data_IF_661006414578
#
_entry.id   IF_661006414578
#
_cell.length_a   1.000
_cell.length_b   1.000
_cell.length_c   1.000
_cell.angle_alpha   90.00
_cell.angle_beta   90.00
_cell.angle_gamma   90.00
#
_symmetry.space_group_name_H-M   'P 1'
#
loop_
_entity.id
_entity.type
_entity.pdbx_description
1 polymer ?
#
# COMPACT_ATOMS: atom_id res chain seq x y z
N UNK A 1 1.46 -3.59 -34.49
CA UNK A 1 2.84 -3.58 -33.18
C UNK A 1 2.32 -4.71 -32.43
N UNK A 2 3.07 -5.49 -32.00
CA UNK A 2 2.44 -5.96 -31.14
C UNK A 2 3.10 -5.51 -29.50
N UNK A 3 1.92 -4.91 -28.91
CA UNK A 3 1.74 -4.18 -27.55
C UNK A 3 2.33 -5.73 -26.50
N UNK A 4 3.09 -5.17 -25.68
CA UNK A 4 3.94 -5.77 -24.82
C UNK A 4 2.86 -5.93 -23.94
N UNK A 5 3.00 -6.94 -22.34
CA UNK A 5 2.88 -7.32 -21.65
C UNK A 5 2.85 -6.27 -20.73
N UNK A 6 2.90 -5.96 -20.26
CA UNK A 6 2.34 -5.02 -19.05
C UNK A 6 2.07 -5.29 -17.47
N UNK A 7 3.06 -5.29 -16.44
CA UNK A 7 2.67 -5.43 -15.27
C UNK A 7 3.55 -4.38 -14.71
N UNK A 8 2.84 -3.57 -13.82
CA UNK A 8 2.92 -2.36 -13.79
C UNK A 8 2.56 -2.22 -11.71
N UNK A 9 3.97 -2.32 -10.94
CA UNK A 9 3.92 -2.46 -9.55
C UNK A 9 3.96 -1.10 -8.69
N UNK A 10 2.98 -0.35 -8.06
CA UNK A 10 2.97 0.69 -7.81
C UNK A 10 2.75 0.88 -5.89
N UNK A 11 3.46 1.78 -5.27
CA UNK A 11 3.39 1.94 -4.01
C UNK A 11 2.71 3.03 -3.52
N UNK A 12 2.17 3.20 -2.75
CA UNK A 12 1.46 4.53 -1.89
C UNK A 12 1.02 4.54 -0.59
N UNK A 13 2.20 5.70 0.20
CA UNK A 13 1.68 5.69 1.46
C UNK A 13 0.02 6.39 1.66
N UNK A 14 -0.69 6.07 2.60
CA UNK A 14 -1.94 6.56 3.22
C UNK A 14 -2.25 6.34 4.56
N UNK A 15 -1.93 7.81 5.04
CA UNK A 15 -2.14 8.18 6.56
C UNK A 15 -2.79 6.91 7.22
N UNK A 16 -4.10 7.04 6.82
CA UNK A 16 -5.10 5.53 7.86
C UNK A 16 -5.28 4.17 7.40
N UNK A 17 -4.04 4.19 6.44
CA UNK A 17 -3.86 2.42 6.12
C UNK A 17 -2.70 1.55 5.78
N UNK A 18 -1.69 2.74 5.79
CA UNK A 18 -0.51 2.24 5.96
C UNK A 18 -0.06 2.41 4.34
N UNK A 19 0.81 1.59 4.17
CA UNK A 19 1.17 1.37 2.61
C UNK A 19 0.32 0.49 1.32
N UNK A 20 -0.24 1.13 0.85
CA UNK A 20 -0.94 0.49 -0.33
C UNK A 20 -0.15 0.23 -1.62
N UNK A 21 0.09 -1.16 -2.12
CA UNK A 21 0.75 -1.62 -2.86
C UNK A 21 0.03 -2.17 -4.16
N UNK A 22 -0.10 -1.66 -5.24
CA UNK A 22 -0.83 -2.20 -6.43
C UNK A 22 -0.19 -2.35 -7.51
N UNK A 23 -0.05 -4.24 -7.88
CA UNK A 23 0.17 -4.39 -9.02
C UNK A 23 -1.18 -4.93 -10.17
N UNK A 24 -1.05 -4.12 -11.06
CA UNK A 24 -1.64 -4.19 -12.08
C UNK A 24 -0.85 -4.84 -13.17
N UNK A 25 -2.07 -5.45 -14.21
CA UNK A 25 -1.31 -6.31 -15.17
C UNK A 25 -2.26 -5.99 -16.72
N UNK A 26 -2.04 -6.17 -17.28
CA UNK A 26 -2.52 -5.94 -18.92
C UNK A 26 -1.69 -7.40 -20.05
N UNK A 27 -1.97 -8.04 -20.10
CA UNK A 27 -2.12 -9.66 -21.01
C UNK A 27 -2.15 -8.72 -22.47
N UNK A 28 -1.65 -9.67 -23.53
CA UNK A 28 -1.52 -9.80 -24.60
C UNK A 28 -3.02 -10.29 -24.90
N UNK A 29 -3.44 -10.00 -25.93
CA UNK A 29 -5.45 -9.84 -26.66
C UNK A 29 -5.35 -11.59 -26.24
N UNK A 30 -4.52 -12.23 -26.86
CA UNK A 30 -4.55 -13.64 -27.19
C UNK A 30 -3.97 -14.85 -26.17
N UNK A 31 -4.01 -13.75 -25.04
CA UNK A 31 -3.68 -14.73 -23.86
C UNK A 31 -4.75 -14.46 -22.61
N UNK A 32 -4.27 -15.20 -21.08
CA UNK A 32 -5.70 -15.40 -20.34
C UNK A 32 -4.60 -15.02 -19.31
N UNK A 33 -4.95 -15.17 -18.14
CA UNK A 33 -4.26 -14.77 -16.81
C UNK A 33 -4.69 -16.10 -16.31
N UNK A 34 -3.43 -17.14 -15.93
CA UNK A 34 -3.11 -18.32 -15.12
C UNK A 34 -3.49 -18.01 -13.69
N UNK A 35 -2.31 -17.08 -13.36
CA UNK A 35 -2.06 -16.90 -11.94
C UNK A 35 -1.43 -15.12 -11.70
N UNK A 36 -1.23 -15.02 -10.51
CA UNK A 36 -0.80 -14.23 -10.04
C UNK A 36 -0.38 -14.51 -8.28
N UNK A 37 1.29 -13.79 -8.64
CA UNK A 37 2.15 -14.28 -7.57
C UNK A 37 2.21 -13.41 -6.71
N UNK A 38 2.35 -13.07 -5.42
CA UNK A 38 2.46 -12.50 -4.43
C UNK A 38 3.59 -12.54 -3.42
N UNK A 39 4.82 -11.62 -3.11
CA UNK A 39 6.30 -12.24 -2.39
C UNK A 39 6.34 -11.17 -1.75
N UNK A 40 6.79 -11.81 -0.19
CA UNK A 40 7.72 -10.83 0.15
C UNK A 40 9.08 -11.23 0.50
N UNK A 41 9.89 -10.65 0.48
CA UNK A 41 11.55 -10.79 0.20
C UNK A 41 12.23 -12.50 -0.25
N UNK A 42 11.72 -12.18 -1.29
CA UNK A 42 11.52 -13.55 -2.56
C UNK A 42 10.27 -15.02 -1.99
N UNK A 43 9.67 -14.98 -0.56
CA UNK A 43 8.98 -15.81 -0.43
C UNK A 43 7.18 -15.43 -1.01
N UNK A 44 7.14 -16.44 -1.38
CA UNK A 44 5.37 -17.02 -1.95
C UNK A 44 4.84 -16.18 -0.64
N UNK A 45 3.88 -15.45 -0.45
CA UNK A 45 2.82 -15.83 0.63
C UNK A 45 1.63 -15.89 -0.26
N UNK A 46 0.95 -15.32 -1.21
CA UNK A 46 -0.17 -15.35 -1.84
C UNK A 46 -0.19 -15.96 -3.28
N UNK A 47 -0.92 -16.92 -3.72
CA UNK A 47 -0.85 -17.19 -5.07
C UNK A 47 -2.37 -16.94 -5.24
N UNK A 48 -2.93 -15.85 -6.19
CA UNK A 48 -4.33 -15.86 -6.62
C UNK A 48 -4.73 -16.63 -8.42
N UNK A 49 -5.54 -17.46 -8.34
CA UNK A 49 -5.85 -17.95 -9.68
C UNK A 49 -7.41 -18.37 -9.84
N UNK A 50 -7.99 -17.24 -10.87
CA UNK A 50 -9.36 -16.83 -11.18
C UNK A 50 -10.05 -18.78 -11.02
N UNK A 51 -9.28 -19.46 -11.39
CA UNK A 51 -10.33 -20.92 -11.67
C UNK A 51 -10.35 -21.45 -10.14
N UNK A 52 -9.55 -20.91 -9.75
CA UNK A 52 -10.09 -21.80 -8.29
C UNK A 52 -10.61 -20.56 -7.34
N UNK A 53 -9.86 -18.94 -7.54
CA UNK A 53 -10.37 -18.14 -6.45
C UNK A 53 -11.91 -17.10 -7.12
N UNK A 54 -12.16 -17.97 -8.34
CA UNK A 54 -13.04 -16.65 -8.99
C UNK A 54 -12.43 -15.34 -9.77
N UNK A 55 -13.31 -14.58 -9.91
CA UNK A 55 -12.39 -13.61 -10.82
C UNK A 55 -12.79 -12.21 -9.48
N UNK A 56 -13.03 -12.06 -8.45
CA UNK A 56 -12.46 -11.17 -7.45
C UNK A 56 -12.25 -12.69 -5.55
N UNK A 57 -11.16 -12.00 -5.51
CA UNK A 57 -10.23 -12.47 -4.15
C UNK A 57 -10.27 -11.84 -3.30
N UNK A 58 -10.14 -12.06 -1.85
CA UNK A 58 -9.94 -11.12 -1.14
C UNK A 58 -9.14 -12.22 0.40
N UNK A 59 -8.19 -12.14 0.99
CA UNK A 59 -7.78 -12.44 1.91
C UNK A 59 -6.81 -11.52 3.21
N UNK A 60 -6.58 -11.49 4.08
CA UNK A 60 -6.17 -11.03 5.43
C UNK A 60 -4.96 -12.15 5.92
N UNK A 61 -4.27 -11.51 6.17
CA UNK A 61 -2.92 -11.98 6.72
C UNK A 61 -2.57 -11.80 7.97
N UNK A 62 -2.83 -12.00 8.88
CA UNK A 62 -2.48 -11.59 10.54
C UNK A 62 -0.65 -12.16 11.11
N UNK A 63 -0.15 -11.37 10.90
CA UNK A 63 1.52 -11.96 11.39
C UNK A 63 1.48 -11.14 12.70
N UNK A 64 2.87 -11.10 13.39
CA UNK A 64 2.62 -10.48 15.00
C UNK A 64 3.63 -9.18 14.77
N UNK A 65 3.78 -8.83 13.10
CA UNK A 65 4.67 -7.25 13.14
C UNK A 65 3.19 -6.54 12.56
N UNK A 66 2.98 -7.20 11.41
CA UNK A 66 1.81 -6.12 10.53
C UNK A 66 0.50 -7.56 10.07
N UNK A 67 -0.32 -6.62 9.52
CA UNK A 67 -1.45 -7.32 8.84
C UNK A 67 -0.96 -6.65 7.38
N UNK A 68 -1.67 -7.79 6.67
CA UNK A 68 -2.02 -7.91 5.32
C UNK A 68 -2.98 -7.89 4.95
N UNK A 69 -3.51 -7.25 4.17
CA UNK A 69 -5.11 -7.24 3.50
C UNK A 69 -4.38 -7.30 1.65
N UNK A 70 -5.11 -8.28 0.82
CA UNK A 70 -4.77 -8.23 -0.34
C UNK A 70 -6.02 -8.69 -1.00
N UNK A 71 -6.48 -7.98 -2.08
CA UNK A 71 -7.78 -7.91 -2.77
C UNK A 71 -7.19 -8.13 -4.55
N UNK A 72 -7.75 -9.64 -5.14
CA UNK A 72 -7.20 -9.47 -6.70
C UNK A 72 -8.80 -9.37 -7.27
N UNK A 73 -8.48 -9.00 -8.12
CA UNK A 73 -9.70 -9.23 -9.46
C UNK A 73 -9.38 -8.38 -10.96
N UNK A 74 -10.30 -9.36 -11.34
CA UNK A 74 -10.05 -9.14 -12.83
C UNK A 74 -11.27 -8.11 -13.39
N UNK A 75 -10.45 -7.43 -14.13
CA UNK A 75 -11.71 -6.00 -14.75
C UNK A 75 -12.02 -5.96 -16.22
N UNK A 76 -11.60 -6.88 -16.54
CA UNK A 76 -11.63 -7.40 -18.27
C UNK A 76 -12.15 -8.76 -18.69
N UNK A 77 -12.75 -9.34 -19.58
CA UNK A 77 -13.46 -11.27 -19.95
C UNK A 77 -11.83 -11.86 -20.00
N UNK A 78 -12.01 -12.66 -19.31
CA UNK A 78 -10.48 -13.89 -19.11
C UNK A 78 -9.30 -13.35 -18.22
N UNK A 79 -9.52 -12.39 -17.42
CA UNK A 79 -8.47 -11.72 -16.77
C UNK A 79 -7.52 -11.17 -17.65
N UNK A 80 -7.61 -10.64 -18.78
CA UNK A 80 -6.60 -9.95 -19.61
C UNK A 80 -6.04 -8.66 -18.78
N UNK A 81 -6.84 -8.04 -18.54
CA UNK A 81 -6.21 -7.00 -17.57
C UNK A 81 -7.41 -7.43 -15.81
N UNK A 82 -6.21 -6.68 -15.15
CA UNK A 82 -6.60 -6.80 -13.73
C UNK A 82 -5.88 -6.12 -12.78
N UNK A 83 -5.53 -6.49 -11.63
CA UNK A 83 -5.26 -5.57 -10.32
C UNK A 83 -5.31 -6.86 -9.00
N UNK A 84 -4.00 -6.80 -8.55
CA UNK A 84 -4.10 -6.97 -6.89
C UNK A 84 -4.04 -5.86 -6.11
N UNK A 85 -4.16 -5.36 -4.68
CA UNK A 85 -3.93 -4.00 -4.09
C UNK A 85 -3.63 -5.14 -3.24
N UNK A 86 -2.63 -4.80 -2.39
CA UNK A 86 -2.05 -5.24 -0.86
C UNK A 86 -2.20 -4.19 -0.05
N UNK A 87 -2.69 -3.65 0.69
CA UNK A 87 -2.91 -2.77 1.85
C UNK A 87 -1.92 -3.38 3.07
N UNK A 88 -1.17 -2.81 3.43
CA UNK A 88 0.03 -3.12 4.73
C UNK A 88 -0.45 -2.27 5.98
N UNK A 89 -0.29 -2.61 6.65
CA UNK A 89 -0.57 -2.03 7.86
C UNK A 89 0.43 -2.50 8.81
N UNK A 90 1.22 -1.95 9.58
CA UNK A 90 2.65 -2.00 10.64
C UNK A 90 2.33 -1.53 11.92
N UNK A 91 2.15 -2.96 12.49
CA UNK A 91 2.34 -2.44 13.87
C UNK A 91 3.07 -1.86 14.89
N UNK A 92 4.65 -1.71 14.40
CA UNK A 92 5.48 -1.41 14.91
C UNK A 92 6.29 -0.71 13.54
N UNK A 93 6.75 0.53 13.92
CA UNK A 93 7.68 0.93 12.62
C UNK A 93 9.08 -0.08 11.80
N UNK A 94 9.25 -0.60 10.83
CA UNK A 94 9.92 -1.59 10.08
C UNK A 94 11.03 -1.04 10.48
N UNK A 95 11.97 -1.74 11.03
CA UNK A 95 13.39 -1.42 10.79
C UNK A 95 14.20 -1.00 9.90
N UNK A 96 13.99 -1.52 8.75
CA UNK A 96 14.72 -1.99 7.24
C UNK A 96 13.45 -1.24 5.73
N UNK A 97 13.80 -1.45 5.17
CA UNK A 97 12.75 -0.75 3.69
C UNK A 97 12.76 -2.63 3.99
N UNK A 98 11.49 -2.45 2.95
CA UNK A 98 10.47 -3.65 2.54
C UNK A 98 10.16 -3.83 1.19
N UNK A 99 10.89 -5.50 0.42
CA UNK A 99 10.95 -5.23 -0.36
C UNK A 99 9.82 -6.84 -1.14
N UNK A 100 8.30 -6.26 -1.93
CA UNK A 100 7.63 -7.15 -2.24
C UNK A 100 7.74 -7.38 -3.81
N UNK A 101 7.35 -8.52 -4.32
CA UNK A 101 7.26 -8.37 -5.66
C UNK A 101 5.79 -9.16 -6.06
N UNK A 102 5.37 -9.17 -7.53
CA UNK A 102 4.17 -9.84 -7.84
C UNK A 102 4.62 -10.19 -9.47
N UNK A 103 4.75 -11.20 -9.83
CA UNK A 103 4.55 -12.10 -10.76
C UNK A 103 3.36 -12.44 -11.18
N UNK A 104 3.18 -12.61 -12.41
CA UNK A 104 2.01 -12.40 -13.51
C UNK A 104 2.26 -13.32 -14.65
N UNK A 105 1.60 -14.41 -14.55
CA UNK A 105 1.68 -15.59 -15.12
C UNK A 105 0.81 -15.38 -16.33
N UNK A 106 0.74 -16.08 -17.20
CA UNK A 106 -0.23 -16.37 -18.51
C UNK A 106 -0.08 -17.78 -18.85
N UNK A 107 -1.75 -18.60 -19.07
CA UNK A 107 -2.12 -19.81 -19.25
C UNK A 107 -1.61 -20.60 -20.60
N UNK A 108 -1.79 -21.83 -20.30
CA UNK A 108 -1.31 -22.56 -21.42
C UNK A 108 -2.31 -21.87 -23.49
N UNK A 109 -1.38 -21.78 -24.16
CA UNK A 109 0.15 -22.53 -24.31
C UNK A 109 1.48 -21.34 -24.65
N UNK A 110 0.79 -20.44 -23.99
CA UNK A 110 2.16 -19.01 -24.30
C UNK A 110 2.67 -19.42 -22.79
N UNK A 111 2.16 -19.64 -21.44
CA UNK A 111 3.03 -19.18 -20.30
C UNK A 111 4.20 -18.25 -20.04
N UNK A 112 3.30 -17.26 -20.44
CA UNK A 112 4.66 -15.65 -20.49
C UNK A 112 4.14 -15.21 -19.19
N UNK A 113 5.59 -15.06 -18.38
CA UNK A 113 5.47 -14.51 -17.00
C UNK A 113 6.16 -13.27 -17.36
N UNK A 114 5.67 -12.35 -16.63
CA UNK A 114 6.49 -11.33 -15.90
C UNK A 114 6.35 -10.79 -14.48
N UNK A 115 7.37 -10.35 -13.79
CA UNK A 115 7.42 -10.33 -12.66
C UNK A 115 8.60 -8.44 -12.48
N UNK A 116 7.88 -7.84 -11.39
CA UNK A 116 8.08 -7.00 -11.16
C UNK A 116 8.55 -6.54 -9.35
N UNK A 117 9.80 -6.25 -8.95
CA UNK A 117 9.89 -5.43 -7.79
C UNK A 117 9.55 -3.99 -7.30
N UNK A 118 9.13 -4.17 -6.08
CA UNK A 118 9.18 -2.72 -5.43
C UNK A 118 9.98 -3.03 -3.90
N UNK A 119 10.85 -1.60 -3.49
CA UNK A 119 11.34 -1.64 -2.71
C UNK A 119 10.35 -0.06 -1.71
N UNK A 120 10.36 -0.57 -0.59
CA UNK A 120 9.39 0.46 -0.04
C UNK A 120 9.99 0.91 1.22
N UNK A 121 9.73 2.19 1.65
CA UNK A 121 10.85 3.13 3.06
C UNK A 121 10.46 2.79 4.12
N UNK A 122 10.96 2.26 4.90
CA UNK A 122 10.54 1.88 6.44
C UNK A 122 10.07 3.48 7.00
N UNK A 123 10.27 4.01 6.47
CA UNK A 123 10.04 5.60 7.39
C UNK A 123 9.23 6.37 6.10
N UNK A 124 8.28 7.52 6.76
CA UNK A 124 7.54 8.16 5.76
C UNK A 124 7.46 9.25 6.31
N UNK A 125 8.54 10.70 5.99
CA UNK A 125 8.66 11.95 6.48
C UNK A 125 7.39 12.08 7.12
N UNK A 126 6.95 13.10 8.12
CA UNK A 126 6.37 14.21 8.70
C UNK A 126 5.95 14.98 7.54
N UNK A 127 4.48 14.80 7.04
CA UNK A 127 3.63 15.65 6.07
C UNK A 127 2.53 15.97 6.29
N UNK A 128 1.56 16.78 5.50
CA UNK A 128 0.15 17.66 6.10
C UNK A 128 0.14 18.07 7.69
N UNK A 129 1.63 19.00 7.68
CA UNK A 129 1.27 19.85 9.48
C UNK A 129 0.16 20.94 9.01
N UNK A 130 -0.78 20.05 10.04
CA UNK A 130 -2.16 21.29 9.97
C UNK A 130 -2.27 21.79 11.50
N UNK A 131 -2.49 22.75 11.81
CA UNK A 131 -2.70 23.36 13.00
C UNK A 131 -4.39 24.31 13.09
N UNK A 132 -5.22 23.87 13.76
CA UNK A 132 -6.86 24.10 13.71
C UNK A 132 -6.81 24.40 15.22
N UNK A 133 -7.64 25.59 15.25
CA UNK A 133 -8.53 25.96 16.46
C UNK A 133 -9.62 25.19 16.77
N UNK A 134 -8.90 24.11 18.05
CA UNK A 134 -10.35 23.36 18.59
C UNK A 134 -11.08 24.16 19.60
N UNK A 135 -11.36 25.12 20.26
CA UNK A 135 -11.45 25.89 21.21
C UNK A 135 -11.15 27.08 21.10
N UNK A 136 -12.26 28.03 21.20
CA UNK A 136 -12.12 29.56 21.54
C UNK A 136 -12.95 29.87 23.01
N UNK A 137 -12.50 30.37 24.10
CA UNK A 137 -13.28 31.10 24.58
C UNK A 137 -13.82 31.67 24.03
N UNK A 138 -14.84 32.10 25.43
CA UNK A 138 -15.90 33.32 24.98
C UNK A 138 -14.92 34.39 25.28
N UNK A 139 -14.54 34.67 26.16
CA UNK A 139 -14.18 35.73 26.49
C UNK A 139 -12.91 36.32 25.53
N UNK A 140 -12.31 35.42 24.85
CA UNK A 140 -11.11 35.42 23.77
C UNK A 140 -9.88 35.00 24.36
N UNK A 141 -10.02 35.10 25.31
CA UNK A 141 -8.61 35.50 26.37
C UNK A 141 -7.58 33.40 26.06
N UNK A 142 -8.67 32.48 26.38
CA UNK A 142 -7.84 31.05 25.96
C UNK A 142 -8.29 30.87 24.91
N UNK A 143 -7.15 30.06 23.89
CA UNK A 143 -7.46 29.31 23.09
C UNK A 143 -6.99 27.83 22.95
N UNK A 144 -7.63 26.88 22.40
CA UNK A 144 -6.94 25.24 21.95
C UNK A 144 -6.61 25.29 20.98
N UNK A 145 -5.53 24.99 20.19
CA UNK A 145 -4.97 24.36 19.29
C UNK A 145 -5.04 23.04 18.97
N UNK A 146 -5.44 22.20 17.88
CA UNK A 146 -5.04 21.17 17.43
C UNK A 146 -3.71 21.24 16.65
N UNK A 147 -2.65 20.13 16.77
CA UNK A 147 -1.98 20.34 15.41
C UNK A 147 -2.06 18.62 14.87
N UNK A 148 -1.80 18.41 13.95
CA UNK A 148 -2.19 17.26 13.89
C UNK A 148 -0.85 17.15 12.33
N UNK A 149 0.17 15.79 12.36
CA UNK A 149 0.66 15.58 11.25
C UNK A 149 1.06 13.87 10.82
N UNK A 150 0.97 13.49 9.13
CA UNK A 150 1.43 12.63 9.09
C UNK A 150 2.24 11.96 9.10
N UNK A 151 2.44 10.77 9.30
CA UNK A 151 4.25 9.89 9.03
C UNK A 151 4.25 8.90 9.95
N UNK A 152 5.16 7.86 9.18
CA UNK A 152 5.64 6.70 9.87
C UNK A 152 7.04 6.80 10.10
N UNK A 153 7.65 6.47 11.65
CA UNK A 153 6.63 6.41 12.89
C UNK A 153 5.79 7.80 12.62
N UNK A 154 4.79 7.75 13.24
CA UNK A 154 4.27 9.12 13.88
C UNK A 154 4.91 9.77 14.70
N UNK A 155 4.75 11.13 13.54
CA UNK A 155 5.74 12.37 14.25
C UNK A 155 5.72 12.81 15.37
N UNK A 156 6.80 13.48 15.94
CA UNK A 156 6.34 13.94 17.40
C UNK A 156 6.72 15.67 16.89
N UNK A 157 5.39 15.83 17.78
CA UNK A 157 4.72 17.31 17.67
C UNK A 157 5.48 18.49 18.35
N UNK A 158 5.85 19.53 18.39
CA UNK A 158 6.26 20.80 19.40
C UNK A 158 5.75 21.68 19.00
N UNK A 159 5.50 22.41 20.23
CA UNK A 159 5.06 24.20 20.09
C UNK A 159 5.81 24.78 20.49
N UNK A 160 5.65 25.98 20.08
CA UNK A 160 6.71 27.31 20.11
C UNK A 160 5.28 28.50 20.17
N UNK A 161 5.98 29.62 20.90
CA UNK A 161 5.61 30.96 21.17
C UNK A 161 6.15 31.88 20.39
N UNK A 162 6.39 32.53 19.28
CA UNK A 162 7.99 32.81 19.02
C UNK A 162 8.48 31.46 18.84
N UNK A 163 10.25 32.45 19.41
CA UNK A 163 11.38 31.19 19.61
C UNK A 163 11.48 30.56 20.80
N UNK A 164 10.44 30.75 21.76
CA UNK A 164 10.68 29.50 23.02
C UNK A 164 9.35 28.79 22.67
N UNK A 165 10.22 27.29 22.75
CA UNK A 165 9.47 25.73 22.68
C UNK A 165 8.22 25.71 24.30
N UNK A 166 7.44 25.95 24.02
CA UNK A 166 6.46 25.36 24.85
C UNK A 166 6.70 23.61 25.44
N UNK A 167 6.59 23.70 26.68
CA UNK A 167 6.40 22.42 27.30
C UNK A 167 4.76 21.84 27.57
N UNK A 168 4.03 20.92 26.87
CA UNK A 168 2.86 20.57 26.96
C UNK A 168 3.10 19.78 28.51
N UNK A 169 2.09 19.94 29.61
CA UNK A 169 1.89 19.50 30.18
C UNK A 169 0.25 18.59 30.22
#
# INVERSE_FOLDING_TARGET
AASASMVDLTSQWKPDCGWEITCSWRLFANDSLQSVRLMDRERQFLIYRPENNGRQFNQVFQLPEKTFKVECYETSEKGVVGKCVMTLELFQPASEDMSYACEVSGERPLFRVEKKDIEIAALVPPTNATVDVAQRDSSGSRVVLNCTSSGMPAPTLLWSIGEQRVRIV
#
